data_IF_800777808622
#
_entry.id   IF_800777808622
#
_cell.length_a   1.000
_cell.length_b   1.000
_cell.length_c   1.000
_cell.angle_alpha   90.00
_cell.angle_beta   90.00
_cell.angle_gamma   90.00
#
_symmetry.space_group_name_H-M   'P 1'
#
loop_
_entity.id
_entity.type
_entity.pdbx_description
1 polymer ?
#
# COMPACT_ATOMS: atom_id res chain seq x y z
N UNK A 1 -4.12 -5.01 -10.88
CA UNK A 1 -5.15 -4.33 -9.94
C UNK A 1 -5.61 -3.23 -10.28
N UNK A 2 -6.97 -2.90 -9.85
CA UNK A 2 -7.05 -1.56 -10.18
C UNK A 2 -6.84 -0.85 -8.70
N UNK A 3 -6.05 0.07 -8.81
CA UNK A 3 -5.29 0.71 -7.80
C UNK A 3 -6.39 2.07 -7.53
N UNK A 4 -6.80 2.06 -6.33
CA UNK A 4 -7.46 3.67 -5.70
C UNK A 4 -7.25 4.10 -4.53
N UNK A 5 -6.62 5.35 -4.72
CA UNK A 5 -6.30 5.61 -6.19
C UNK A 5 -4.95 6.16 -5.87
N UNK A 6 -4.54 6.28 -7.47
CA UNK A 6 -2.66 6.64 -7.95
C UNK A 6 -2.63 7.63 -7.04
N UNK A 7 -3.57 8.51 -7.06
CA UNK A 7 -3.24 10.24 -7.00
C UNK A 7 -2.93 10.31 -5.31
N UNK A 8 -3.35 9.35 -4.56
CA UNK A 8 -3.34 9.26 -3.10
C UNK A 8 -1.54 8.83 -3.24
N UNK A 9 -1.16 8.51 -3.72
CA UNK A 9 0.72 8.19 -3.98
C UNK A 9 1.19 9.43 -4.65
N UNK A 10 0.76 9.68 -5.76
CA UNK A 10 1.51 10.81 -6.10
C UNK A 10 1.23 12.18 -5.04
N UNK A 11 0.38 12.38 -4.63
CA UNK A 11 0.20 13.60 -3.80
C UNK A 11 1.54 13.11 -2.62
N UNK A 12 1.55 12.43 -2.10
CA UNK A 12 2.52 11.65 -0.90
C UNK A 12 3.76 11.79 -1.74
N UNK A 13 4.15 11.28 -2.52
CA UNK A 13 5.48 11.53 -3.01
C UNK A 13 6.16 12.65 -3.53
N UNK A 14 4.67 13.17 -3.23
CA UNK A 14 5.23 14.98 -4.13
C UNK A 14 5.95 15.83 -2.36
N UNK A 15 5.07 15.70 -1.98
CA UNK A 15 5.86 16.18 -0.16
C UNK A 15 7.07 15.56 0.32
N UNK A 16 6.96 13.78 -0.28
CA UNK A 16 7.77 13.18 0.73
C UNK A 16 8.47 12.51 -0.90
N UNK A 17 9.51 12.88 -1.81
CA UNK A 17 10.23 12.95 -2.93
C UNK A 17 11.30 11.53 -2.40
N UNK A 18 11.64 11.37 -1.33
CA UNK A 18 12.49 10.39 -0.59
C UNK A 18 12.11 8.73 -1.19
N UNK A 19 10.40 9.24 -1.14
CA UNK A 19 9.70 7.27 -1.23
C UNK A 19 9.22 7.60 -2.69
N UNK A 20 9.30 8.51 -3.80
CA UNK A 20 8.78 8.54 -5.49
C UNK A 20 9.08 7.09 -5.28
N UNK A 21 10.83 6.82 -6.15
CA UNK A 21 11.39 5.53 -6.83
C UNK A 21 10.47 4.24 -5.80
N UNK A 22 10.07 4.16 -4.77
CA UNK A 22 9.58 2.69 -3.75
C UNK A 22 8.11 3.20 -4.84
N UNK A 23 7.02 4.29 -3.88
CA UNK A 23 6.02 3.88 -4.56
C UNK A 23 5.41 3.52 -5.72
N UNK A 24 6.46 4.34 -7.25
CA UNK A 24 6.45 4.61 -8.21
C UNK A 24 6.53 2.52 -8.67
N UNK A 25 7.47 1.90 -8.16
CA UNK A 25 7.76 0.66 -8.32
C UNK A 25 6.66 -0.22 -7.79
N UNK A 26 6.29 0.26 -6.32
CA UNK A 26 4.95 -0.59 -5.71
C UNK A 26 3.56 -0.83 -6.61
N UNK A 27 3.49 0.84 -7.20
CA UNK A 27 2.15 1.00 -8.17
C UNK A 27 1.93 0.44 -9.76
N UNK A 28 3.96 0.08 -10.27
CA UNK A 28 3.96 -0.83 -11.46
C UNK A 28 3.57 -1.95 -11.50
N UNK A 29 4.44 -2.56 -10.43
CA UNK A 29 3.88 -4.11 -10.07
C UNK A 29 2.28 -4.26 -9.63
N UNK A 30 1.92 -3.38 -8.57
CA UNK A 30 0.64 -4.25 -8.39
C UNK A 30 -0.49 -3.40 -9.88
N UNK A 31 -0.01 -2.29 -10.04
CA UNK A 31 -1.42 -2.04 -11.29
C UNK A 31 -1.19 -3.41 -12.53
N UNK A 32 0.20 -3.84 -13.07
CA UNK A 32 0.11 -4.79 -13.80
C UNK A 32 -0.05 -6.34 -13.06
N UNK A 33 -0.24 -6.76 -12.04
CA UNK A 33 -0.30 -7.96 -10.98
C UNK A 33 -2.22 -8.37 -11.15
N UNK A 34 -2.01 -9.36 -11.44
CA UNK A 34 -3.29 -9.99 -11.58
C UNK A 34 -3.63 -11.43 -9.99
N UNK A 35 -3.26 -10.63 -8.95
CA UNK A 35 -3.32 -11.21 -7.69
C UNK A 35 -4.77 -11.75 -7.60
N UNK A 36 -4.86 -12.85 -6.97
CA UNK A 36 -6.07 -13.82 -6.31
C UNK A 36 -6.09 -13.98 -5.11
N UNK A 37 -5.06 -13.83 -4.37
CA UNK A 37 -4.91 -13.79 -2.84
C UNK A 37 -3.62 -13.13 -2.37
N UNK A 38 -3.63 -13.06 -0.65
CA UNK A 38 -2.61 -12.35 -0.10
C UNK A 38 -1.54 -12.92 -0.48
N UNK A 39 -1.15 -14.62 -0.70
CA UNK A 39 0.07 -14.94 -1.16
C UNK A 39 0.77 -14.55 -2.20
N UNK A 40 -0.41 -14.17 -2.89
CA UNK A 40 0.39 -13.59 -4.45
C UNK A 40 1.17 -12.43 -4.61
N UNK A 41 0.31 -11.40 -3.21
CA UNK A 41 0.92 -10.29 -3.07
C UNK A 41 2.39 -10.51 -2.21
N UNK A 42 2.48 -11.25 -1.37
CA UNK A 42 3.51 -11.50 -0.50
C UNK A 42 4.91 -12.28 -1.58
N UNK A 43 4.42 -13.00 -2.59
CA UNK A 43 4.99 -13.96 -3.42
C UNK A 43 6.11 -12.41 -4.18
N UNK A 44 5.38 -11.44 -4.81
CA UNK A 44 5.54 -10.10 -5.29
C UNK A 44 6.46 -9.29 -4.30
N UNK A 45 6.03 -9.13 -2.96
CA UNK A 45 6.57 -8.76 -2.24
C UNK A 45 6.97 -9.22 -0.64
N UNK A 46 8.04 -9.89 -0.18
CA UNK A 46 8.35 -10.72 0.55
C UNK A 46 8.33 -9.95 1.94
N UNK A 47 8.69 -8.85 1.87
CA UNK A 47 8.34 -8.23 3.29
C UNK A 47 6.85 -7.60 3.82
N UNK A 48 6.00 -7.47 2.98
CA UNK A 48 4.54 -7.60 3.18
C UNK A 48 4.12 -8.18 4.12
N UNK A 49 3.48 -7.46 5.57
CA UNK A 49 2.41 -8.44 6.45
C UNK A 49 0.95 -8.46 5.63
N UNK A 50 0.91 -9.30 6.32
CA UNK A 50 -0.95 -9.52 6.57
C UNK A 50 -1.30 -8.75 7.42
N UNK A 51 -2.47 -8.10 7.36
CA UNK A 51 -2.87 -7.26 8.65
C UNK A 51 -4.27 -8.07 9.15
N UNK A 52 -5.24 -8.05 8.01
CA UNK A 52 -6.25 -9.10 8.42
C UNK A 52 -6.51 -9.97 6.98
N UNK A 53 -7.43 -10.34 6.78
CA UNK A 53 -7.72 -11.17 5.31
C UNK A 53 -7.66 -10.16 3.85
N UNK A 54 -7.85 -9.01 3.74
CA UNK A 54 -7.85 -8.44 3.06
C UNK A 54 -6.45 -6.87 2.93
N UNK A 55 -6.10 -7.03 4.41
CA UNK A 55 -5.44 -5.86 4.71
C UNK A 55 -3.80 -6.28 4.44
N UNK A 56 -3.27 -5.49 3.50
CA UNK A 56 -1.67 -5.70 3.48
C UNK A 56 -0.74 -4.70 3.83
N UNK A 57 0.08 -4.88 4.54
CA UNK A 57 1.27 -3.43 5.03
C UNK A 57 2.64 -4.08 4.50
N UNK A 58 2.69 -3.13 3.18
CA UNK A 58 3.90 -2.85 2.62
C UNK A 58 5.44 -1.68 3.19
N UNK A 59 6.55 -2.21 3.27
CA UNK A 59 7.52 -1.37 3.86
C UNK A 59 7.56 -0.52 2.03
N UNK A 60 7.64 0.87 2.76
CA UNK A 60 7.85 1.84 1.48
C UNK A 60 9.64 2.36 1.50
N UNK A 61 10.79 2.72 0.88
CA UNK A 61 12.06 3.17 1.30
C UNK A 61 12.76 2.67 2.25
N UNK A 62 12.87 1.63 2.34
CA UNK A 62 13.42 0.39 2.99
C UNK A 62 13.18 0.39 4.35
N UNK A 63 11.86 0.28 4.74
CA UNK A 63 10.91 0.42 5.92
C UNK A 63 10.52 1.55 6.38
N UNK A 64 11.36 2.54 6.02
CA UNK A 64 11.28 4.03 7.00
C UNK A 64 9.56 4.75 7.21
N UNK A 65 8.89 4.48 6.03
CA UNK A 65 7.31 4.24 5.80
C UNK A 65 6.78 2.93 5.29
N UNK A 66 5.40 3.37 5.80
CA UNK A 66 4.36 2.11 5.67
C UNK A 66 3.35 2.43 4.54
N UNK A 67 2.76 1.64 3.49
CA UNK A 67 1.65 2.06 2.86
C UNK A 67 0.61 0.54 3.17
N UNK A 68 -0.10 1.11 3.50
CA UNK A 68 -1.52 0.04 4.12
C UNK A 68 -2.64 -0.21 3.09
N UNK A 69 -2.95 -0.92 2.16
CA UNK A 69 -4.04 -1.09 1.12
C UNK A 69 -4.91 -2.25 1.55
N UNK A 70 -6.27 -2.25 1.22
CA UNK A 70 -7.08 -3.32 1.68
C UNK A 70 -7.81 -3.78 0.00
N UNK A 71 -7.16 -4.93 -0.24
CA UNK A 71 -7.54 -5.58 -1.54
C UNK A 71 -8.81 -6.13 -1.35
N UNK A 72 -9.78 -6.25 -3.02
CA UNK A 72 -10.46 -6.56 -3.03
C UNK A 72 -9.96 -7.79 -4.47
N UNK A 73 -10.07 -8.96 -4.26
CA UNK A 73 -9.02 -9.86 -4.61
C UNK A 73 -10.12 -10.21 -5.92
N UNK A 74 -11.28 -10.77 -5.94
CA UNK A 74 -12.53 -11.16 -6.54
C UNK A 74 -13.13 -10.45 -8.01
N UNK A 75 -12.43 -8.57 -7.22
CA UNK A 75 -12.55 -7.32 -8.25
C UNK A 75 -11.46 -6.98 -8.80
N UNK A 76 -9.90 -7.45 -8.76
CA UNK A 76 -8.98 -6.81 -9.10
C UNK A 76 -9.30 -5.58 -8.66
N UNK A 77 -9.28 -5.35 -6.93
CA UNK A 77 -9.23 -3.39 -6.74
C UNK A 77 -8.34 -3.92 -5.63
N UNK A 78 -7.46 -2.54 -5.63
CA UNK A 78 -6.49 -2.14 -4.51
C UNK A 78 -7.31 -1.14 -3.81
N UNK A 79 -7.30 -0.47 -2.38
CA UNK A 79 -7.78 0.74 -2.03
C UNK A 79 -6.78 0.93 -1.31
N UNK A 80 -6.38 2.06 -1.30
CA UNK A 80 -5.36 2.94 -0.61
C UNK A 80 -5.84 3.26 0.91
N UNK A 81 -4.93 2.38 1.73
CA UNK A 81 -6.13 2.96 3.45
C UNK A 81 -5.05 3.93 4.04
N UNK A 82 -3.60 3.65 3.92
CA UNK A 82 -2.68 4.35 4.88
C UNK A 82 -1.43 4.81 4.20
N UNK A 83 -0.88 5.68 4.04
CA UNK A 83 0.66 6.63 3.50
C UNK A 83 1.39 7.33 4.58
N UNK A 84 2.33 6.69 5.12
CA UNK A 84 3.13 7.95 6.51
C UNK A 84 4.18 6.90 6.45
N UNK A 85 4.64 7.73 7.60
CA UNK A 85 6.23 7.07 8.33
C UNK A 85 5.95 6.18 9.48
N UNK A 86 6.97 5.42 9.55
CA UNK A 86 6.82 4.34 10.46
C UNK A 86 6.45 4.51 11.74
N UNK A 87 6.90 5.78 12.32
CA UNK A 87 6.03 6.29 13.30
C UNK A 87 4.51 6.94 13.69
N UNK A 88 4.40 7.57 12.13
CA UNK A 88 2.95 7.65 12.16
C UNK A 88 2.25 6.40 12.04
N UNK A 89 2.40 5.22 11.57
CA UNK A 89 2.00 3.68 11.15
C UNK A 89 1.68 3.44 12.65
N UNK A 90 2.65 3.48 13.24
CA UNK A 90 2.64 3.01 14.64
C UNK A 90 1.62 3.48 16.01
N UNK A 91 0.88 4.78 15.20
CA UNK A 91 -0.23 5.63 15.55
C UNK A 91 -1.66 5.43 15.46
N UNK A 92 -1.96 4.19 14.38
CA UNK A 92 -3.10 4.23 13.74
C UNK A 92 -3.65 2.44 13.90
N UNK A 93 -4.60 2.04 13.70
CA UNK A 93 -4.77 0.81 13.84
C UNK A 93 -5.00 0.59 12.28
N UNK A 94 -4.07 -0.17 11.69
CA UNK A 94 -3.90 -0.74 10.64
C UNK A 94 -4.85 -1.53 10.00
N UNK A 95 -5.89 -2.24 10.71
CA UNK A 95 -7.17 -2.69 10.68
C UNK A 95 -8.09 -2.41 10.13
N UNK A 96 -8.02 -1.04 10.87
CA UNK A 96 -9.56 -0.33 10.31
C UNK A 96 -9.34 0.76 9.55
N UNK A 97 -8.15 1.87 9.95
CA UNK A 97 -7.59 2.59 9.14
C UNK A 97 -8.14 2.87 7.94
N UNK A 98 -8.79 4.36 7.64
CA UNK A 98 -9.32 4.62 6.24
C UNK A 98 -9.12 5.66 5.96
N UNK A 99 -8.30 6.24 4.50
CA UNK A 99 -7.91 7.20 4.18
C UNK A 99 -8.87 8.00 4.22
N UNK A 100 -7.91 9.40 4.85
CA UNK A 100 -9.01 10.96 4.99
C UNK A 100 -8.47 11.62 4.39
N UNK A 101 -9.17 12.12 3.71
CA UNK A 101 -8.99 13.77 2.83
C UNK A 101 -9.47 14.65 3.22
N UNK A 102 -8.78 15.82 3.07
CA UNK A 102 -8.74 16.92 4.09
C UNK A 102 -8.35 18.31 3.32
#
# INVERSE_FOLDING_TARGET
MRIIARNTLVAYWTKHPETKSSLQRWFAIANAADWASAEDVRAAFPKASVITGERIRFEVHGGNYRLVVAFKFEAAIAFIKFIGTHAEYDRIDAATIEFSRR
#
